data_IF_095388294791
#
_entry.id   IF_095388294791
#
_cell.length_a   1.000
_cell.length_b   1.000
_cell.length_c   1.000
_cell.angle_alpha   90.00
_cell.angle_beta   90.00
_cell.angle_gamma   90.00
#
_symmetry.space_group_name_H-M   'P 1'
#
loop_
_entity.id
_entity.type
_entity.pdbx_description
1 polymer ?
#
# COMPACT_ATOMS: atom_id res chain seq x y z
N UNK A 1 10.80 -17.12 2.76
CA UNK A 1 11.13 -17.44 1.23
C UNK A 1 11.36 -16.43 0.96
N UNK A 2 12.50 -16.27 -0.04
CA UNK A 2 13.09 -14.84 -0.47
C UNK A 2 14.93 -14.54 -0.17
N UNK A 3 14.76 -14.77 0.75
CA UNK A 3 16.51 -15.15 1.58
C UNK A 3 17.61 -16.02 0.55
N UNK A 4 16.31 -16.98 0.06
CA UNK A 4 17.53 -17.89 -0.68
C UNK A 4 17.81 -17.52 -2.60
N UNK A 5 17.43 -16.21 -2.54
CA UNK A 5 17.36 -15.77 -3.79
C UNK A 5 18.63 -15.01 -4.28
N UNK A 6 19.33 -14.37 -3.02
CA UNK A 6 20.35 -12.85 -2.31
C UNK A 6 19.14 -11.70 -2.71
N UNK A 7 17.99 -11.56 -2.08
CA UNK A 7 17.62 -10.46 -2.00
C UNK A 7 17.35 -10.34 -0.34
N UNK A 8 17.87 -8.79 -0.43
CA UNK A 8 17.42 -8.14 0.89
C UNK A 8 16.48 -7.44 0.96
N UNK A 9 15.82 -7.59 2.11
CA UNK A 9 14.30 -7.40 2.54
C UNK A 9 14.41 -5.54 3.47
N UNK A 10 13.88 -4.80 2.94
CA UNK A 10 13.61 -3.57 3.93
C UNK A 10 12.19 -3.77 4.28
N UNK A 11 12.15 -3.46 5.33
CA UNK A 11 10.98 -2.89 6.00
C UNK A 11 10.57 -1.71 6.49
N UNK A 12 10.80 -1.01 5.63
CA UNK A 12 11.14 0.81 5.51
C UNK A 12 9.66 1.35 4.54
N UNK A 13 9.50 2.67 4.58
CA UNK A 13 8.65 3.59 3.51
C UNK A 13 9.95 3.63 2.45
N UNK A 14 10.11 3.71 0.89
CA UNK A 14 10.40 4.23 0.10
C UNK A 14 10.64 5.65 -0.34
N UNK A 15 11.18 6.18 -0.73
CA UNK A 15 11.02 7.34 -1.64
C UNK A 15 11.97 7.73 -2.12
N UNK A 16 11.62 7.88 -4.00
CA UNK A 16 12.60 8.13 -4.83
C UNK A 16 12.76 9.59 -4.77
N UNK A 17 14.49 9.69 -4.52
CA UNK A 17 14.97 11.02 -4.29
C UNK A 17 15.50 11.59 -5.53
N UNK A 18 16.38 11.09 -6.25
CA UNK A 18 16.68 10.93 -7.84
C UNK A 18 16.48 9.82 -8.33
N UNK A 19 16.92 9.62 -10.32
CA UNK A 19 16.48 8.77 -10.87
C UNK A 19 17.13 7.58 -10.11
N UNK A 20 18.14 7.23 -9.48
CA UNK A 20 19.51 6.21 -8.85
C UNK A 20 18.75 5.79 -7.73
N UNK A 21 18.72 7.11 -6.62
CA UNK A 21 18.71 6.68 -5.27
C UNK A 21 16.98 6.69 -4.67
N UNK A 22 17.30 5.99 -3.91
CA UNK A 22 15.88 5.48 -2.85
C UNK A 22 16.00 6.10 -1.25
N UNK A 23 15.28 6.89 -0.64
CA UNK A 23 15.52 7.26 1.04
C UNK A 23 14.52 6.13 1.43
N UNK A 24 14.77 5.40 2.22
CA UNK A 24 14.06 4.34 3.37
C UNK A 24 13.94 4.86 4.65
N UNK A 25 12.69 5.22 5.31
CA UNK A 25 12.21 5.62 6.24
C UNK A 25 11.71 4.33 7.09
N UNK A 26 12.30 3.72 8.25
CA UNK A 26 11.81 2.87 8.79
C UNK A 26 12.30 2.61 10.25
N UNK A 27 12.82 1.17 10.99
CA UNK A 27 12.97 0.91 12.35
C UNK A 27 14.14 1.41 12.60
N UNK A 28 14.92 1.27 11.11
CA UNK A 28 16.52 1.47 11.03
C UNK A 28 16.98 2.92 10.65
N UNK A 29 16.09 3.91 10.95
CA UNK A 29 15.94 5.40 10.56
C UNK A 29 16.39 5.52 9.27
N UNK A 30 16.80 6.56 8.79
CA UNK A 30 16.87 7.07 7.46
C UNK A 30 17.82 6.68 6.48
N UNK A 31 17.58 6.03 6.14
CA UNK A 31 19.21 5.05 4.56
C UNK A 31 18.76 5.86 3.52
N UNK A 32 20.19 6.08 2.78
CA UNK A 32 19.92 6.15 1.16
C UNK A 32 20.61 5.21 0.66
N UNK A 33 19.85 3.78 -0.73
CA UNK A 33 19.86 3.14 -1.68
C UNK A 33 20.26 3.38 -2.69
N UNK A 34 21.29 3.17 -3.74
CA UNK A 34 21.21 3.45 -4.86
C UNK A 34 21.07 2.45 -5.80
N UNK A 35 20.65 2.03 -6.92
CA UNK A 35 20.42 1.08 -7.57
C UNK A 35 20.09 1.51 -9.23
N UNK A 36 21.18 0.39 -9.82
CA UNK A 36 21.07 1.12 -11.62
C UNK A 36 19.62 0.86 -11.82
N UNK A 37 18.37 -0.28 -11.82
CA UNK A 37 17.05 -0.02 -12.26
C UNK A 37 16.59 -0.25 -10.61
N UNK A 38 15.45 0.84 -10.77
CA UNK A 38 14.38 0.60 -9.67
C UNK A 38 12.78 0.82 -10.56
N UNK A 39 12.27 -0.65 -9.88
CA UNK A 39 10.76 -1.11 -10.47
C UNK A 39 9.97 -1.06 -9.35
N UNK A 40 9.44 0.41 -9.50
CA UNK A 40 7.91 0.75 -8.99
C UNK A 40 6.72 -0.46 -9.18
N UNK A 41 6.67 -1.03 -7.57
CA UNK A 41 5.75 -1.87 -7.37
C UNK A 41 4.76 -1.61 -6.33
N UNK A 42 4.43 -0.53 -5.79
CA UNK A 42 3.86 -0.18 -4.54
C UNK A 42 2.35 0.11 -4.40
N UNK A 43 1.54 -0.85 -5.57
CA UNK A 43 0.57 -1.52 -5.52
C UNK A 43 -0.50 0.40 -5.43
N UNK A 44 -2.07 0.04 -5.50
CA UNK A 44 -2.93 1.20 -5.25
C UNK A 44 -3.35 1.17 -3.40
N UNK A 45 -4.31 2.25 -3.64
CA UNK A 45 -4.71 2.45 -1.69
C UNK A 45 -6.24 2.50 -2.27
N UNK A 46 -7.20 2.00 -1.27
CA UNK A 46 -7.96 2.09 -1.25
C UNK A 46 -8.93 3.56 -1.49
N UNK A 47 -9.92 4.27 -2.34
CA UNK A 47 -10.30 5.49 -2.36
C UNK A 47 -11.57 5.70 -2.10
N UNK A 48 -12.32 6.31 -0.69
CA UNK A 48 -13.38 6.58 -0.58
C UNK A 48 -13.87 8.07 -1.17
N UNK A 49 -14.94 8.10 -1.98
CA UNK A 49 -15.42 9.60 -2.20
C UNK A 49 -16.31 10.53 -1.34
N UNK A 50 -16.17 11.55 -1.13
CA UNK A 50 -17.06 12.11 -0.67
C UNK A 50 -18.55 12.48 -0.85
N UNK A 51 -19.27 12.24 0.01
CA UNK A 51 -21.05 11.66 0.19
C UNK A 51 -21.20 11.93 1.66
N UNK A 52 -22.59 12.30 1.87
CA UNK A 52 -23.25 11.91 3.21
C UNK A 52 -22.96 10.88 3.56
N UNK A 53 -22.72 10.65 4.88
CA UNK A 53 -22.19 9.19 5.02
C UNK A 53 -21.10 8.36 4.56
N UNK A 54 -20.73 8.93 3.78
CA UNK A 54 -18.92 8.37 3.89
C UNK A 54 -18.04 7.99 4.65
N UNK A 55 -18.17 8.39 6.08
CA UNK A 55 -17.61 8.18 7.33
C UNK A 55 -18.25 6.48 7.83
N UNK A 56 -19.56 6.31 7.33
CA UNK A 56 -19.78 4.87 7.61
C UNK A 56 -19.43 3.41 6.36
N UNK A 57 -19.16 4.03 5.67
CA UNK A 57 -18.30 3.48 4.35
C UNK A 57 -17.45 2.51 5.06
N UNK A 58 -16.89 0.90 4.52
CA UNK A 58 -15.88 0.23 4.80
C UNK A 58 -14.82 0.20 3.31
N UNK A 59 -14.07 0.21 3.12
CA UNK A 59 -13.00 -0.02 2.12
C UNK A 59 -12.35 -1.73 1.88
N UNK A 60 -11.89 -1.82 0.91
CA UNK A 60 -11.54 -3.57 0.75
C UNK A 60 -10.39 -3.97 1.72
N UNK A 61 -9.51 -2.65 2.72
CA UNK A 61 -8.80 -2.94 4.01
C UNK A 61 -9.45 -3.72 5.10
N UNK A 62 -10.92 -3.18 5.62
CA UNK A 62 -11.28 -2.87 6.47
C UNK A 62 -12.24 -4.18 6.63
N UNK A 63 -12.58 -4.39 5.53
CA UNK A 63 -13.80 -5.20 4.87
C UNK A 63 -13.07 -7.14 5.56
N UNK A 64 -12.44 -7.63 5.41
CA UNK A 64 -11.79 -8.50 6.20
C UNK A 64 -11.58 -8.71 7.42
N UNK A 65 -11.77 -7.84 8.09
CA UNK A 65 -11.50 -7.48 9.87
C UNK A 65 -12.89 -7.70 10.65
N UNK A 66 -14.12 -7.79 10.15
CA UNK A 66 -15.17 -7.52 10.57
C UNK A 66 -15.43 -8.80 11.46
N UNK A 67 -15.76 -8.60 12.83
CA UNK A 67 -15.87 -9.28 13.63
C UNK A 67 -17.66 -10.19 13.41
N UNK A 68 -18.43 -9.60 12.68
CA UNK A 68 -18.94 -10.61 12.36
C UNK A 68 -19.84 -10.01 10.83
N UNK A 69 -19.66 -10.97 9.78
CA UNK A 69 -20.40 -10.83 8.86
C UNK A 69 -21.70 -10.11 8.78
N UNK A 70 -22.15 -8.94 8.01
CA UNK A 70 -22.94 -8.74 7.70
C UNK A 70 -24.67 -9.65 7.41
N UNK A 71 -25.81 -9.45 7.45
CA UNK A 71 -26.72 -10.40 7.25
C UNK A 71 -26.85 -9.54 5.84
N UNK A 72 -26.90 -8.16 5.45
CA UNK A 72 -27.15 -7.74 4.22
C UNK A 72 -25.78 -7.14 3.75
N UNK A 73 -25.23 -7.14 2.61
CA UNK A 73 -23.99 -6.69 2.38
C UNK A 73 -24.03 -6.34 0.92
N UNK A 74 -23.34 -4.87 0.64
CA UNK A 74 -23.58 -4.30 -0.46
C UNK A 74 -21.71 -3.88 -0.86
N UNK A 75 -21.48 -4.08 -1.85
CA UNK A 75 -20.51 -4.38 -2.90
C UNK A 75 -20.40 -3.59 -3.73
N UNK A 76 -20.37 -2.28 -3.77
CA UNK A 76 -20.24 -1.95 -5.16
C UNK A 76 -18.62 -1.35 -5.32
N UNK A 77 -17.68 -2.03 -6.02
CA UNK A 77 -16.67 -1.96 -6.38
C UNK A 77 -16.52 -0.81 -7.09
N UNK A 78 -16.30 0.58 -7.13
CA UNK A 78 -16.55 1.14 -7.94
C UNK A 78 -14.55 1.63 -8.23
N UNK A 79 -14.38 0.82 -9.98
CA UNK A 79 -13.22 1.26 -10.28
C UNK A 79 -13.54 2.41 -11.07
N UNK A 80 -12.83 3.76 -10.50
CA UNK A 80 -12.40 4.74 -11.39
C UNK A 80 -11.12 4.51 -12.39
N UNK A 81 -11.39 3.73 -13.65
CA UNK A 81 -10.61 3.83 -14.31
C UNK A 81 -10.23 5.70 -15.00
N UNK A 82 -9.17 6.03 -15.43
CA UNK A 82 -8.83 6.76 -15.92
C UNK A 82 -9.31 7.38 -16.96
#
# INVERSE_FOLDING_TARGET
MLEGAGVTLFNARARLVDANTVALSGEHGNILLTARKIVLATGGWPWVPDFPGSEFALDSNQIFDLDTFPKRFWCSVVVILP
#
